data_IF_155917724649
#
_entry.id   IF_155917724649
#
_cell.length_a   1.000
_cell.length_b   1.000
_cell.length_c   1.000
_cell.angle_alpha   90.00
_cell.angle_beta   90.00
_cell.angle_gamma   90.00
#
_symmetry.space_group_name_H-M   'P 1'
#
loop_
_entity.id
_entity.type
_entity.pdbx_description
1 polymer ?
#
# COMPACT_ATOMS: atom_id res chain seq x y z
N UNK A 1 -17.17 10.95 22.71
CA UNK A 1 -15.58 11.30 22.19
C UNK A 1 -14.47 10.20 21.83
N UNK A 2 -13.61 10.93 21.03
CA UNK A 2 -12.51 10.31 20.40
C UNK A 2 -11.62 9.15 21.43
N UNK A 3 -11.51 7.68 22.02
CA UNK A 3 -11.18 7.60 22.36
C UNK A 3 -9.62 6.90 21.71
N UNK A 4 -8.20 7.33 22.47
CA UNK A 4 -7.31 7.05 22.09
C UNK A 4 -6.33 5.91 22.19
N UNK A 5 -5.71 5.05 21.70
CA UNK A 5 -4.89 4.08 22.32
C UNK A 5 -3.67 3.96 21.65
N UNK A 6 -2.37 3.86 22.71
CA UNK A 6 -1.20 3.38 22.13
C UNK A 6 -0.58 2.44 22.32
N UNK A 7 -0.75 1.77 21.35
CA UNK A 7 0.01 0.15 21.18
C UNK A 7 1.53 0.27 21.12
N UNK A 8 2.36 -0.03 22.18
CA UNK A 8 3.89 -0.01 21.37
C UNK A 8 4.60 -1.33 22.33
N UNK A 9 5.99 -1.25 22.17
CA UNK A 9 6.61 -2.46 22.89
C UNK A 9 7.00 -1.77 24.46
N UNK A 10 7.33 -2.78 25.27
CA UNK A 10 7.52 -2.21 27.31
C UNK A 10 8.76 -1.33 27.05
N UNK A 11 8.93 -0.58 26.14
CA UNK A 11 10.48 -0.03 26.40
C UNK A 11 9.60 1.72 25.90
N UNK A 12 10.72 3.28 25.66
CA UNK A 12 10.14 3.98 25.46
C UNK A 12 10.39 3.80 23.76
N UNK A 13 11.31 4.03 23.39
CA UNK A 13 11.53 3.93 21.66
C UNK A 13 10.61 5.27 20.92
N UNK A 14 10.31 4.65 19.97
CA UNK A 14 9.19 5.66 19.09
C UNK A 14 8.17 6.24 19.53
N UNK A 15 7.50 4.92 20.40
CA UNK A 15 6.22 5.40 21.55
C UNK A 15 6.43 6.36 22.28
N UNK A 16 7.37 6.85 22.93
CA UNK A 16 7.58 7.95 23.86
C UNK A 16 7.22 8.95 23.67
N UNK A 17 7.64 9.61 22.02
CA UNK A 17 7.47 10.63 21.56
C UNK A 17 5.76 11.09 21.80
N UNK A 18 4.71 9.87 21.13
CA UNK A 18 3.02 9.78 21.08
C UNK A 18 3.10 9.93 22.68
N UNK A 19 3.37 8.96 23.78
CA UNK A 19 2.59 9.36 25.08
C UNK A 19 3.26 11.00 25.54
N UNK A 20 4.67 11.66 25.69
CA UNK A 20 4.73 12.68 25.88
C UNK A 20 3.72 13.90 25.46
N UNK A 21 3.31 13.79 23.97
CA UNK A 21 2.66 14.75 23.13
C UNK A 21 0.93 14.51 23.91
N UNK A 22 0.62 13.43 24.12
CA UNK A 22 -0.76 12.96 24.63
C UNK A 22 -0.64 13.45 26.44
N UNK A 23 -0.12 13.38 27.16
CA UNK A 23 0.58 13.96 28.33
C UNK A 23 0.60 15.76 28.10
N UNK A 24 1.19 16.40 27.01
CA UNK A 24 1.42 17.69 26.95
C UNK A 24 -0.04 18.08 26.71
N UNK A 25 -0.47 17.51 26.04
CA UNK A 25 -2.10 18.41 25.41
C UNK A 25 -3.32 17.75 26.35
N UNK A 26 -2.48 16.67 27.79
CA UNK A 26 -4.25 16.53 28.63
C UNK A 26 -4.67 15.61 28.27
N UNK A 27 -4.40 14.74 26.60
CA UNK A 27 -5.48 13.59 26.23
C UNK A 27 -5.56 12.65 27.01
N UNK A 28 -6.89 11.92 27.59
CA UNK A 28 -6.46 10.52 27.61
C UNK A 28 -6.44 9.63 27.32
N UNK A 29 -5.67 8.72 27.04
CA UNK A 29 -5.44 7.57 26.39
C UNK A 29 -4.87 6.14 27.13
N UNK A 30 -4.88 4.74 26.23
CA UNK A 30 -4.48 3.96 27.32
C UNK A 30 -3.27 3.40 26.39
N UNK A 31 -2.01 3.33 27.40
CA UNK A 31 -1.38 2.67 27.13
C UNK A 31 -1.11 1.20 27.08
N UNK A 32 -1.20 0.65 26.25
CA UNK A 32 -1.40 -0.42 25.56
C UNK A 32 0.37 -1.13 25.70
N UNK A 33 1.19 -1.75 26.51
CA UNK A 33 2.64 -2.43 26.40
C UNK A 33 2.39 -3.69 26.01
N UNK A 34 3.04 -4.31 24.76
CA UNK A 34 2.89 -5.49 24.29
C UNK A 34 4.25 -6.03 24.10
N UNK A 35 4.56 -7.25 24.96
CA UNK A 35 5.74 -7.87 24.99
C UNK A 35 6.28 -8.52 23.78
N UNK A 36 7.09 -8.68 23.24
CA UNK A 36 7.92 -9.00 21.97
C UNK A 36 7.34 -10.37 21.26
N UNK A 37 6.86 -10.96 22.82
CA UNK A 37 6.42 -12.62 22.63
C UNK A 37 5.11 -12.44 21.90
N UNK A 38 4.31 -11.44 22.60
CA UNK A 38 2.92 -11.43 22.21
C UNK A 38 2.71 -10.31 20.54
N UNK A 39 3.37 -9.63 20.17
CA UNK A 39 3.70 -9.23 19.39
C UNK A 39 3.32 -9.40 18.04
N UNK A 40 3.35 -10.55 17.49
CA UNK A 40 2.86 -11.50 16.72
C UNK A 40 1.24 -11.51 16.36
N UNK A 41 0.85 -11.45 18.01
CA UNK A 41 -0.77 -11.95 18.01
C UNK A 41 -1.31 -10.74 17.80
N UNK A 42 -0.70 -9.48 17.79
CA UNK A 42 -0.97 -8.15 17.38
C UNK A 42 -0.99 -7.69 15.92
N UNK A 43 -0.41 -8.74 15.25
CA UNK A 43 -0.12 -8.28 13.82
C UNK A 43 -1.12 -9.10 13.23
N UNK A 44 -1.86 -7.92 12.03
CA UNK A 44 -2.68 -8.71 11.17
C UNK A 44 -2.04 -9.73 10.58
N UNK A 45 -2.59 -11.01 9.80
CA UNK A 45 -1.81 -12.13 9.35
C UNK A 45 -2.21 -11.83 7.92
N UNK A 46 -0.96 -10.39 7.52
CA UNK A 46 -1.30 -10.03 5.97
C UNK A 46 0.46 -10.26 5.18
N UNK A 47 1.26 -11.32 6.15
CA UNK A 47 2.28 -11.74 5.61
C UNK A 47 2.07 -12.86 4.88
N UNK A 48 1.53 -13.98 4.54
CA UNK A 48 1.46 -15.00 3.97
C UNK A 48 1.43 -15.90 4.99
N UNK A 49 1.64 -17.37 4.52
CA UNK A 49 1.70 -18.73 5.52
C UNK A 49 3.37 -18.85 5.13
N UNK A 50 4.09 -18.78 6.24
CA UNK A 50 5.40 -19.18 6.72
C UNK A 50 6.36 -18.23 5.99
N UNK A 51 8.04 -18.29 5.54
CA UNK A 51 8.79 -17.15 5.22
C UNK A 51 8.97 -17.44 3.81
N UNK A 52 8.49 -18.19 2.98
CA UNK A 52 8.01 -18.22 1.51
C UNK A 52 6.97 -17.26 1.06
N UNK A 53 6.03 -17.34 1.28
CA UNK A 53 5.32 -16.56 1.19
C UNK A 53 5.11 -15.28 1.46
N UNK A 54 5.98 -14.67 2.59
CA UNK A 54 6.57 -13.85 3.47
C UNK A 54 7.42 -12.77 2.45
N UNK A 55 8.13 -14.27 1.87
CA UNK A 55 9.86 -13.27 0.63
C UNK A 55 8.92 -13.29 -1.03
N UNK A 56 8.03 -14.13 -0.91
CA UNK A 56 7.15 -13.46 -2.29
C UNK A 56 6.16 -11.83 -2.03
N UNK A 57 5.67 -11.72 -0.87
CA UNK A 57 5.09 -10.53 -0.65
C UNK A 57 6.41 -9.66 -0.59
N UNK A 58 7.03 -9.47 -0.28
CA UNK A 58 8.16 -8.54 -0.12
C UNK A 58 9.17 -8.24 -1.54
N UNK A 59 9.35 -9.29 -2.32
CA UNK A 59 9.79 -9.19 -3.59
C UNK A 59 8.71 -8.72 -4.70
N UNK A 60 7.35 -8.71 -4.70
CA UNK A 60 6.44 -8.32 -5.59
C UNK A 60 6.62 -6.60 -4.68
N UNK A 61 6.72 -6.22 -3.41
CA UNK A 61 6.63 -4.91 -3.09
C UNK A 61 7.97 -4.10 -3.60
N UNK A 62 9.07 -4.99 -3.43
CA UNK A 62 10.60 -4.22 -4.11
C UNK A 62 10.13 -3.82 -5.17
N UNK A 63 9.72 -4.50 -6.03
CA UNK A 63 9.67 -4.46 -7.65
C UNK A 63 8.53 -3.45 -7.74
N UNK A 64 7.71 -3.07 -7.22
CA UNK A 64 6.55 -2.23 -7.27
C UNK A 64 7.05 -1.01 -6.82
N UNK A 65 8.13 -0.56 -5.96
CA UNK A 65 8.61 0.24 -5.65
C UNK A 65 9.52 0.84 -6.22
N UNK A 66 10.57 0.05 -6.62
CA UNK A 66 11.66 -0.24 -7.88
C UNK A 66 11.07 0.56 -9.23
N UNK A 67 9.89 0.38 -9.42
CA UNK A 67 9.02 0.81 -10.66
C UNK A 67 9.25 2.46 -10.47
N UNK A 68 10.66 3.28 -10.56
CA UNK A 68 10.94 4.39 -10.21
C UNK A 68 9.99 5.56 -11.52
N UNK A 69 8.83 6.12 -11.10
CA UNK A 69 8.50 7.22 -11.68
C UNK A 69 8.15 8.68 -10.74
N UNK A 70 9.14 8.29 -9.71
CA UNK A 70 9.69 9.37 -8.99
C UNK A 70 9.57 11.19 -9.71
N UNK A 71 10.56 10.70 -11.01
CA UNK A 71 10.45 11.89 -11.36
C UNK A 71 9.19 12.65 -11.96
N UNK A 72 8.50 11.84 -12.87
CA UNK A 72 7.38 12.28 -13.20
C UNK A 72 6.20 12.53 -12.44
N UNK A 73 5.98 11.80 -10.97
CA UNK A 73 5.01 12.37 -9.99
C UNK A 73 5.47 13.36 -9.08
N UNK A 74 6.61 13.85 -9.11
CA UNK A 74 6.91 15.03 -8.28
C UNK A 74 7.06 16.22 -9.37
N UNK A 75 7.10 15.89 -10.68
CA UNK A 75 6.96 17.08 -11.99
C UNK A 75 5.23 17.72 -11.39
N UNK A 76 4.68 16.14 -11.98
CA UNK A 76 2.78 16.67 -11.66
C UNK A 76 2.56 17.25 -10.50
N UNK A 77 3.45 16.97 -9.64
CA UNK A 77 2.84 17.67 -7.82
C UNK A 77 3.13 18.91 -8.06
N UNK A 78 4.00 19.34 -9.01
CA UNK A 78 4.85 20.76 -8.57
C UNK A 78 5.93 21.09 -7.70
N UNK A 79 6.84 19.96 -7.55
CA UNK A 79 7.39 20.20 -6.01
C UNK A 79 8.85 20.05 -7.05
N UNK A 80 9.02 19.40 -7.97
CA UNK A 80 10.56 20.14 -9.15
C UNK A 80 9.83 20.52 -10.93
N UNK A 81 10.90 21.03 -11.04
CA UNK A 81 10.33 21.75 -12.50
C UNK A 81 10.88 20.41 -13.25
N UNK A 82 10.01 20.88 -14.46
CA UNK A 82 9.88 19.56 -15.54
C UNK A 82 8.90 19.59 -16.51
N UNK A 83 9.53 18.94 -17.68
CA UNK A 83 8.23 18.56 -18.78
C UNK A 83 7.17 17.54 -18.46
N UNK A 84 6.11 17.63 -18.11
CA UNK A 84 5.07 16.35 -18.20
C UNK A 84 4.63 15.45 -19.08
N UNK A 85 5.04 16.36 -20.08
CA UNK A 85 4.35 15.30 -21.55
C UNK A 85 5.78 14.41 -22.02
N UNK A 86 6.84 15.16 -21.54
CA UNK A 86 8.09 14.71 -22.11
C UNK A 86 8.51 13.48 -21.17
N UNK A 87 8.99 13.23 -19.65
CA UNK A 87 8.35 12.50 -18.66
C UNK A 87 7.31 11.36 -18.72
N UNK A 88 6.09 11.87 -19.32
CA UNK A 88 4.80 11.22 -19.64
C UNK A 88 5.73 9.41 -20.25
N UNK A 89 6.14 10.35 -21.59
CA UNK A 89 6.52 9.52 -22.31
C UNK A 89 7.85 8.60 -22.41
N UNK A 90 9.21 9.37 -21.46
CA UNK A 90 10.53 8.67 -21.33
C UNK A 90 10.56 7.96 -20.10
N UNK A 91 9.49 8.35 -18.91
CA UNK A 91 9.58 7.59 -18.08
C UNK A 91 8.17 6.40 -17.21
N UNK A 92 7.05 7.81 -17.06
CA UNK A 92 5.59 7.03 -17.07
C UNK A 92 5.26 5.77 -17.39
N UNK A 93 5.25 6.07 -19.00
CA UNK A 93 4.38 5.19 -19.83
C UNK A 93 5.02 3.80 -20.08
N UNK A 94 6.61 3.72 -20.46
CA UNK A 94 7.52 2.75 -20.80
C UNK A 94 7.46 2.05 -19.18
N UNK A 95 7.46 2.77 -17.80
CA UNK A 95 7.83 2.19 -16.86
C UNK A 95 6.56 0.79 -16.25
N UNK A 96 4.97 1.76 -16.71
CA UNK A 96 4.03 0.79 -16.75
C UNK A 96 3.73 -0.43 -17.58
N UNK A 97 4.31 0.17 -18.96
CA UNK A 97 4.41 -0.96 -20.02
C UNK A 97 5.06 -2.17 -19.49
N UNK A 98 6.42 -2.19 -19.12
CA UNK A 98 7.25 -3.03 -18.49
C UNK A 98 6.77 -3.68 -17.20
N UNK A 99 5.87 -2.72 -16.21
CA UNK A 99 5.79 -3.30 -14.60
C UNK A 99 4.26 -4.27 -14.73
N UNK A 100 3.58 -3.85 -15.65
CA UNK A 100 2.07 -4.37 -15.32
C UNK A 100 2.37 -5.86 -15.88
N UNK A 101 2.61 -6.49 -16.61
CA UNK A 101 2.75 -7.47 -17.00
C UNK A 101 3.32 -8.36 -16.51
N UNK A 102 4.73 -7.77 -15.63
CA UNK A 102 5.07 -8.74 -14.52
C UNK A 102 4.21 -9.20 -13.21
N UNK A 103 3.18 -7.77 -13.11
CA UNK A 103 2.42 -7.75 -12.14
C UNK A 103 1.47 -9.19 -11.97
N UNK A 104 0.89 -9.04 -13.40
CA UNK A 104 0.05 -9.79 -14.14
C UNK A 104 0.53 -11.07 -14.11
N UNK A 105 1.58 -11.49 -14.45
CA UNK A 105 2.64 -13.03 -14.35
C UNK A 105 2.89 -13.45 -13.40
N UNK A 106 2.82 -12.34 -12.02
CA UNK A 106 2.71 -13.02 -10.66
C UNK A 106 1.60 -13.29 -9.88
N UNK A 107 0.35 -12.44 -10.23
CA UNK A 107 -0.52 -12.48 -9.84
C UNK A 107 -1.67 -13.94 -9.98
N UNK A 108 -1.02 -14.43 -12.16
CA UNK A 108 -2.06 -15.48 -12.02
C UNK A 108 -0.89 -16.40 -11.42
N UNK A 109 0.23 -16.72 -10.82
CA UNK A 109 0.87 -17.60 -9.73
C UNK A 109 -0.13 -18.12 -9.31
N UNK A 110 -0.66 -17.30 -8.66
CA UNK A 110 -1.52 -17.55 -7.42
C UNK A 110 -2.89 -18.23 -7.78
N UNK A 111 -3.72 -19.00 -6.96
CA UNK A 111 -4.88 -19.53 -7.23
C UNK A 111 -6.35 -18.55 -6.58
N UNK A 112 -5.55 -17.80 -5.40
CA UNK A 112 -6.52 -16.82 -4.62
C UNK A 112 -7.20 -16.03 -4.94
N UNK A 113 -6.64 -15.25 -6.46
CA UNK A 113 -7.01 -14.16 -6.99
C UNK A 113 -6.63 -12.63 -6.22
N UNK A 114 -5.59 -13.15 -5.66
CA UNK A 114 -4.68 -12.36 -4.31
C UNK A 114 -3.05 -12.88 -4.98
N UNK A 115 -2.23 -11.85 -4.52
CA UNK A 115 -0.33 -12.13 -4.94
C UNK A 115 0.02 -13.39 -4.31
N UNK A 116 -0.44 -14.13 -3.47
CA UNK A 116 -0.51 -15.33 -2.43
C UNK A 116 -1.31 -16.41 -2.83
N UNK A 117 -0.97 -17.36 -2.67
CA UNK A 117 -2.44 -18.65 -2.30
C UNK A 117 -2.62 -18.93 -0.85
N UNK A 118 -2.73 -18.22 0.54
CA UNK A 118 -3.26 -17.81 1.50
C UNK A 118 -4.29 -16.82 1.25
N UNK A 119 -3.89 -15.52 0.38
CA UNK A 119 -5.45 -14.87 0.44
C UNK A 119 -4.76 -13.32 0.39
N UNK A 120 -5.61 -12.76 0.87
CA UNK A 120 -5.27 -11.40 0.84
C UNK A 120 -3.55 -10.76 1.56
N UNK A 121 -2.96 -10.33 1.11
CA UNK A 121 -1.63 -9.68 1.68
C UNK A 121 -1.69 -8.22 1.66
N UNK A 122 -0.66 -7.44 2.37
CA UNK A 122 -0.03 -6.34 2.81
C UNK A 122 -0.01 -5.95 1.27
N UNK A 123 0.57 -6.56 0.56
CA UNK A 123 0.96 -6.24 -1.16
C UNK A 123 0.22 -6.05 -1.73
N UNK A 124 -1.07 -6.85 -1.61
CA UNK A 124 -2.61 -6.42 -2.49
C UNK A 124 -2.74 -5.15 -2.34
N UNK A 125 -3.23 -5.13 -1.07
CA UNK A 125 -3.19 -3.35 -1.02
C UNK A 125 -2.35 -2.23 -1.29
N UNK A 126 -0.82 -2.38 -1.47
CA UNK A 126 0.54 -1.94 -1.87
C UNK A 126 -0.33 -1.75 -3.41
N UNK A 127 -0.45 -2.54 -3.78
CA UNK A 127 -0.73 -3.18 -5.38
C UNK A 127 -1.64 -1.84 -5.64
N UNK A 128 -2.55 -2.42 -5.17
CA UNK A 128 -3.89 -2.15 -5.36
C UNK A 128 -3.71 -0.43 -5.70
N UNK A 129 -2.94 0.10 -4.57
CA UNK A 129 -2.96 1.55 -4.32
C UNK A 129 -2.27 2.77 -5.54
N UNK A 130 -1.10 1.67 -6.13
CA UNK A 130 -0.24 2.28 -7.01
C UNK A 130 -0.88 2.12 -8.33
N UNK A 131 -2.11 1.29 -8.62
CA UNK A 131 -2.93 1.00 -9.95
C UNK A 131 -3.62 1.75 -9.83
N UNK A 132 -4.20 2.36 -8.88
CA UNK A 132 -5.43 3.38 -8.64
C UNK A 132 -4.93 4.88 -8.74
N UNK A 133 -3.34 4.76 -8.71
CA UNK A 133 -2.80 6.31 -8.73
C UNK A 133 -2.82 6.44 -10.74
N UNK A 134 -2.26 5.31 -10.72
CA UNK A 134 -1.65 5.27 -12.25
C UNK A 134 -3.44 5.35 -13.33
N UNK A 135 -4.05 4.67 -13.08
CA UNK A 135 -5.16 4.72 -13.50
C UNK A 135 -5.82 6.11 -13.51
N UNK A 136 -6.05 6.74 -12.24
CA UNK A 136 -6.46 8.34 -12.35
C UNK A 136 -5.49 8.94 -13.57
N UNK A 137 -4.03 9.03 -13.30
CA UNK A 137 -2.87 9.40 -14.78
C UNK A 137 -3.54 9.27 -15.89
N UNK A 138 -3.92 7.91 -16.23
CA UNK A 138 -4.37 7.32 -17.40
C UNK A 138 -4.98 6.48 -17.36
N UNK A 139 -6.59 6.43 -17.56
CA UNK A 139 -7.45 5.40 -17.48
C UNK A 139 -6.93 4.24 -18.86
N UNK A 140 -6.84 4.90 -20.05
CA UNK A 140 -6.68 3.91 -21.03
C UNK A 140 -5.68 3.00 -21.09
N UNK A 141 -4.07 3.50 -20.32
CA UNK A 141 -3.07 2.79 -20.62
C UNK A 141 -3.77 1.62 -19.68
N UNK A 142 -4.51 1.57 -18.57
CA UNK A 142 -4.42 0.37 -17.84
C UNK A 142 -5.64 -0.53 -18.02
N UNK A 143 -6.59 0.01 -19.26
CA UNK A 143 -7.73 -0.98 -19.76
C UNK A 143 -6.86 -2.14 -20.39
N UNK A 144 -5.15 -1.95 -20.95
CA UNK A 144 -4.29 -2.95 -21.56
C UNK A 144 -3.87 -4.24 -20.33
N UNK A 145 -4.77 -3.71 -19.08
CA UNK A 145 -3.74 -5.06 -17.91
C UNK A 145 -5.13 -5.69 -17.06
N UNK A 146 -6.67 -6.03 -17.62
CA UNK A 146 -7.52 -6.35 -17.19
C UNK A 146 -7.12 -7.07 -15.98
N UNK A 147 -6.45 -7.78 -15.82
CA UNK A 147 -6.37 -8.96 -14.49
C UNK A 147 -5.54 -8.09 -12.98
N UNK A 148 -5.31 -7.33 -13.94
CA UNK A 148 -4.38 -6.12 -12.64
C UNK A 148 -5.28 -4.73 -12.04
N UNK A 149 -6.63 -4.79 -13.28
CA UNK A 149 -7.63 -3.89 -12.48
C UNK A 149 -8.48 -4.67 -11.91
N UNK A 150 -9.06 -5.89 -12.35
CA UNK A 150 -10.16 -6.90 -11.27
C UNK A 150 -8.92 -7.45 -10.24
N UNK A 151 -8.48 -7.58 -9.73
CA UNK A 151 -6.95 -7.17 -8.73
C UNK A 151 -7.40 -6.05 -7.94
N UNK A 152 -7.26 -4.84 -8.14
CA UNK A 152 -7.42 -4.01 -7.51
C UNK A 152 -8.96 -3.68 -6.79
N UNK A 153 -9.90 -4.16 -8.04
CA UNK A 153 -11.64 -3.98 -7.66
C UNK A 153 -11.81 -5.40 -6.54
N UNK A 154 -10.79 -6.32 -6.44
CA UNK A 154 -11.28 -7.22 -5.39
C UNK A 154 -10.62 -6.59 -4.18
N UNK A 155 -9.71 -6.31 -4.50
CA UNK A 155 -9.07 -5.64 -3.40
C UNK A 155 -9.86 -4.17 -2.45
N UNK A 156 -10.41 -3.51 -3.30
CA UNK A 156 -11.42 -2.37 -3.00
C UNK A 156 -12.89 -2.98 -2.16
N UNK A 157 -13.07 -4.34 -2.87
CA UNK A 157 -14.70 -4.72 -2.41
C UNK A 157 -14.34 -5.68 -1.07
N UNK A 158 -13.39 -5.26 -0.78
CA UNK A 158 -13.08 -6.14 0.59
C UNK A 158 -13.89 -5.54 1.78
N UNK A 159 -15.33 -5.91 2.34
CA UNK A 159 -16.06 -5.65 3.42
C UNK A 159 -15.72 -4.35 4.49
N UNK A 160 -14.14 -4.55 4.50
CA UNK A 160 -13.61 -4.15 6.01
C UNK A 160 -13.44 -2.32 5.60
N UNK A 161 -13.15 -2.92 4.17
CA UNK A 161 -12.74 -1.05 3.59
C UNK A 161 -13.65 -0.06 2.71
N UNK A 162 -15.17 -0.92 3.01
CA UNK A 162 -15.86 0.10 2.68
C UNK A 162 -16.30 1.64 3.42
N UNK A 163 -15.97 1.26 4.44
CA UNK A 163 -16.26 2.31 5.01
C UNK A 163 -15.45 3.62 5.35
N UNK A 164 -13.78 3.02 5.25
CA UNK A 164 -12.74 3.70 4.86
C UNK A 164 -13.05 4.49 3.28
N UNK A 165 -13.66 3.78 2.35
CA UNK A 165 -13.08 4.25 0.83
C UNK A 165 -14.82 5.17 0.53
N UNK A 166 -15.64 4.67 1.27
CA UNK A 166 -17.08 5.58 1.12
C UNK A 166 -16.38 7.54 1.96
N UNK A 167 -15.59 7.29 3.09
CA UNK A 167 -15.46 8.43 3.40
C UNK A 167 -14.09 9.04 3.11
N UNK A 168 -13.49 8.54 2.22
CA UNK A 168 -12.19 8.99 2.14
C UNK A 168 -12.52 9.95 0.93
N UNK A 169 -11.73 11.45 0.93
CA UNK A 169 -11.69 12.47 0.43
C UNK A 169 -11.32 11.89 -1.36
N UNK A 170 -11.67 12.29 -2.43
CA UNK A 170 -11.22 11.77 -3.81
C UNK A 170 -10.24 12.92 -4.35
N UNK A 171 -8.98 12.51 -4.45
CA UNK A 171 -8.14 13.26 -4.79
C UNK A 171 -7.51 12.69 -6.30
N UNK A 172 -6.92 13.35 -7.12
CA UNK A 172 -6.29 13.08 -7.97
C UNK A 172 -5.09 11.83 -8.52
N UNK A 173 -4.25 12.02 -7.19
CA UNK A 173 -3.50 10.90 -6.77
C UNK A 173 -3.56 10.91 -5.12
#
# INVERSE_FOLDING_TARGET
MVQYKLSYFPVRGLGEISRKILHYANIPFEDIRIPEEEWPKHKPSLSGKGDWESAQIDSIADFTKDTHNRPYFLTILGWIPGNKEELYQTVFKPTVEKSMPVLEKLLKKSSSGFFINSGVSWVDFYVASVVETIEGLDPKIMTCYPEILNHKERVYALPQLKTYLESTPKTAF
#
